data_IF_468326024635
#
_entry.id   IF_468326024635
#
_cell.length_a   1.000
_cell.length_b   1.000
_cell.length_c   1.000
_cell.angle_alpha   90.00
_cell.angle_beta   90.00
_cell.angle_gamma   90.00
#
_symmetry.space_group_name_H-M   'P 1'
#
loop_
_entity.id
_entity.type
_entity.pdbx_description
1 polymer ?
#
# COMPACT_ATOMS: atom_id res chain seq x y z
N UNK A 1 18.16 21.09 -22.30
CA UNK A 1 18.89 20.36 -21.74
C UNK A 1 18.50 19.19 -21.03
N UNK A 2 18.88 17.47 -21.19
CA UNK A 2 18.22 16.74 -21.06
C UNK A 2 18.55 16.65 -19.44
N UNK A 3 19.93 17.11 -18.75
CA UNK A 3 19.70 16.76 -17.17
C UNK A 3 19.01 17.83 -16.78
N UNK A 4 18.46 19.09 -17.28
CA UNK A 4 17.22 19.94 -16.09
C UNK A 4 15.86 18.98 -16.77
N UNK A 5 15.46 17.94 -17.54
CA UNK A 5 14.43 17.26 -17.45
C UNK A 5 14.51 15.91 -16.43
N UNK A 6 15.69 15.47 -16.68
CA UNK A 6 16.13 14.62 -15.43
C UNK A 6 15.57 15.16 -13.91
N UNK A 7 16.20 16.17 -13.67
CA UNK A 7 16.16 17.11 -12.39
C UNK A 7 14.67 17.03 -11.78
N UNK A 8 14.45 17.19 -13.02
CA UNK A 8 12.55 17.66 -12.30
C UNK A 8 11.68 16.42 -12.54
N UNK A 9 11.90 15.32 -13.16
CA UNK A 9 11.66 14.34 -13.23
C UNK A 9 11.74 13.70 -11.84
N UNK A 10 13.38 13.66 -11.40
CA UNK A 10 13.27 13.03 -9.96
C UNK A 10 12.70 13.73 -8.89
N UNK A 11 12.32 14.90 -8.95
CA UNK A 11 11.64 16.11 -7.72
C UNK A 11 10.89 15.77 -7.44
N UNK A 12 9.72 15.24 -8.90
CA UNK A 12 8.73 15.49 -8.91
C UNK A 12 8.45 14.05 -8.31
N UNK A 13 8.91 12.79 -8.67
CA UNK A 13 9.56 11.26 -8.39
C UNK A 13 9.49 11.65 -6.86
N UNK A 14 10.05 12.06 -6.26
CA UNK A 14 10.46 12.22 -4.30
C UNK A 14 9.39 13.11 -3.82
N UNK A 15 8.71 13.95 -4.96
CA UNK A 15 8.09 15.20 -3.65
C UNK A 15 6.45 13.87 -3.44
N UNK A 16 6.11 13.35 -4.86
CA UNK A 16 5.02 12.08 -4.75
C UNK A 16 5.59 11.13 -4.13
N UNK A 17 6.41 10.59 -3.69
CA UNK A 17 6.93 9.46 -2.61
C UNK A 17 6.43 10.05 -0.87
N UNK A 18 6.92 11.03 -1.30
CA UNK A 18 7.00 11.47 0.24
C UNK A 18 5.33 12.11 0.41
N UNK A 19 4.51 12.38 -0.09
CA UNK A 19 3.08 12.38 -0.26
C UNK A 19 2.71 11.29 0.07
N UNK A 20 2.57 10.51 -0.77
CA UNK A 20 2.29 9.29 -0.18
C UNK A 20 2.40 8.27 0.78
N UNK A 21 3.93 8.42 1.63
CA UNK A 21 4.23 8.27 3.13
C UNK A 21 3.49 8.96 3.71
N UNK A 22 3.05 10.38 3.86
CA UNK A 22 2.02 11.03 4.61
C UNK A 22 0.59 10.58 4.90
N UNK A 23 0.34 10.16 3.76
CA UNK A 23 -0.64 10.01 3.52
C UNK A 23 -0.99 8.13 3.91
N UNK A 24 -0.30 7.36 4.31
CA UNK A 24 0.34 6.07 5.16
C UNK A 24 0.21 6.72 6.47
N UNK A 25 0.61 7.42 6.92
CA UNK A 25 0.47 8.18 8.39
C UNK A 25 -0.86 8.29 8.33
N UNK A 26 -1.72 9.10 7.53
CA UNK A 26 -2.86 9.88 7.69
C UNK A 26 -3.52 8.69 7.72
N UNK A 27 -3.39 7.46 7.00
CA UNK A 27 -4.52 6.41 7.41
C UNK A 27 -4.22 5.91 8.92
N UNK A 28 -3.12 5.66 9.04
CA UNK A 28 -2.97 5.06 10.32
C UNK A 28 -3.33 5.78 11.79
N UNK A 29 -3.40 6.98 11.50
CA UNK A 29 -3.96 8.41 12.57
C UNK A 29 -5.70 8.07 13.01
N UNK A 30 -6.20 7.86 11.18
CA UNK A 30 -7.73 7.59 11.04
C UNK A 30 -8.01 6.36 11.78
N UNK A 31 -7.52 5.05 11.54
CA UNK A 31 -7.56 4.09 11.93
C UNK A 31 -7.26 3.87 13.33
N UNK A 32 -6.75 4.72 13.60
CA UNK A 32 -6.33 4.19 15.51
C UNK A 32 -7.32 5.47 16.30
N UNK A 33 -7.49 6.40 15.73
CA UNK A 33 -8.86 7.52 16.27
C UNK A 33 -10.09 7.03 16.31
N UNK A 34 -10.45 6.23 15.57
CA UNK A 34 -11.99 5.05 15.11
C UNK A 34 -12.49 6.06 14.01
N UNK A 35 -12.29 6.66 13.71
CA UNK A 35 -12.92 7.95 12.34
C UNK A 35 -13.36 7.18 11.06
N UNK A 36 -14.45 7.24 10.74
CA UNK A 36 -14.95 6.70 9.18
C UNK A 36 -13.88 7.21 8.57
N UNK A 37 -13.71 6.37 7.70
CA UNK A 37 -12.79 5.29 6.82
C UNK A 37 -13.36 5.54 5.19
N UNK A 38 -14.06 6.11 4.93
CA UNK A 38 -14.42 5.93 3.84
C UNK A 38 -13.83 7.10 2.62
N UNK A 39 -13.12 7.98 3.59
CA UNK A 39 -12.34 8.65 2.23
C UNK A 39 -11.05 7.69 1.73
N UNK A 40 -10.75 6.46 2.54
CA UNK A 40 -10.13 5.55 2.29
C UNK A 40 -10.51 4.88 0.71
N UNK A 41 -10.81 5.26 -0.39
CA UNK A 41 -10.99 4.90 -1.28
C UNK A 41 -10.19 3.32 -2.05
N UNK A 42 -10.47 2.44 -2.22
CA UNK A 42 -10.02 0.99 -2.83
C UNK A 42 -8.18 1.64 -3.96
N UNK A 43 -8.89 2.13 -4.77
CA UNK A 43 -8.37 2.40 -5.84
C UNK A 43 -7.03 3.53 -5.12
N UNK A 44 -6.74 4.44 -4.36
CA UNK A 44 -6.38 5.22 -3.36
C UNK A 44 -5.29 4.05 -2.55
N UNK A 45 -5.65 3.33 -1.96
CA UNK A 45 -4.90 2.20 -1.24
C UNK A 45 -4.13 1.51 -1.83
N UNK A 46 -4.56 1.25 -3.37
CA UNK A 46 -3.80 0.63 -4.31
C UNK A 46 -2.81 1.04 -5.23
N UNK A 47 -2.82 2.56 -4.93
CA UNK A 47 -1.96 3.78 -5.50
C UNK A 47 -0.75 3.89 -4.11
N UNK A 48 -0.88 3.43 -2.89
CA UNK A 48 -0.42 3.52 -1.68
C UNK A 48 0.62 2.59 -1.83
N UNK A 49 -0.02 1.45 -2.32
CA UNK A 49 0.84 -0.04 -2.05
C UNK A 49 2.31 0.08 -3.10
N UNK A 50 2.11 0.59 -4.25
CA UNK A 50 3.08 1.10 -5.04
C UNK A 50 4.40 1.53 -5.24
N UNK A 51 3.93 1.83 -3.95
CA UNK A 51 5.59 2.92 -3.38
C UNK A 51 5.62 2.03 -2.00
N UNK A 52 7.00 1.76 -2.01
CA UNK A 52 7.28 0.55 -0.68
C UNK A 52 8.08 1.44 0.78
N UNK A 53 6.97 2.05 0.82
CA UNK A 53 7.13 2.27 2.32
C UNK A 53 6.35 1.46 3.38
N UNK A 54 7.05 1.21 4.23
CA UNK A 54 6.74 0.26 5.37
C UNK A 54 5.39 0.49 6.42
N UNK A 55 5.04 1.96 6.06
CA UNK A 55 4.42 2.71 6.55
C UNK A 55 2.36 2.35 5.58
N UNK A 56 2.65 2.48 4.52
CA UNK A 56 1.81 2.05 3.66
C UNK A 56 1.23 0.65 3.71
N UNK A 57 1.73 -0.28 3.67
CA UNK A 57 1.94 -1.78 4.05
C UNK A 57 1.08 -2.49 5.55
N UNK A 58 1.46 -1.68 6.66
CA UNK A 58 0.70 -1.55 7.91
C UNK A 58 -0.46 -0.48 7.82
N UNK A 59 -0.56 0.60 7.41
CA UNK A 59 -1.82 1.07 6.95
C UNK A 59 -3.24 0.26 6.14
N UNK A 60 -2.56 -0.23 5.44
CA UNK A 60 -3.83 -0.88 4.32
C UNK A 60 -3.60 -2.27 4.95
N UNK A 61 -2.84 -2.92 5.60
CA UNK A 61 -2.96 -4.02 6.70
C UNK A 61 -4.00 -4.42 7.57
N UNK A 62 -3.98 -2.71 8.18
CA UNK A 62 -5.79 -2.74 9.18
C UNK A 62 -6.64 -2.53 8.43
N UNK A 63 -6.60 -1.51 7.43
CA UNK A 63 -7.95 -1.21 6.41
C UNK A 63 -8.31 -2.45 5.47
N UNK A 64 -7.52 -3.29 5.42
CA UNK A 64 -8.17 -4.65 5.02
C UNK A 64 -9.08 -5.44 5.74
N UNK A 65 -8.24 -5.51 6.84
CA UNK A 65 -8.97 -6.41 8.10
C UNK A 65 -10.39 -5.59 8.91
N UNK A 66 -10.60 -4.57 8.16
CA UNK A 66 -11.51 -3.70 8.83
C UNK A 66 -12.76 -3.58 7.93
N UNK A 67 -12.62 -4.18 6.24
CA UNK A 67 -13.15 -3.74 5.33
C UNK A 67 -14.43 -4.57 4.86
N UNK A 68 -15.31 -4.04 4.72
CA UNK A 68 -17.04 -4.83 4.62
C UNK A 68 -16.18 -5.59 2.86
N UNK A 69 -17.41 -6.27 2.77
CA UNK A 69 -17.58 -7.00 1.60
C UNK A 69 -17.90 -5.97 0.28
N UNK A 70 -18.40 -5.07 0.34
CA UNK A 70 -18.32 -3.82 -0.92
C UNK A 70 -16.77 -3.25 -0.89
N UNK A 71 -16.63 -2.90 -0.51
CA UNK A 71 -15.05 -2.42 -0.37
C UNK A 71 -14.07 -3.46 -0.95
N UNK A 72 -13.77 -4.97 -0.26
CA UNK A 72 -13.07 -5.77 -0.38
C UNK A 72 -13.14 -6.26 -2.10
N UNK A 73 -14.30 -6.25 -2.36
CA UNK A 73 -14.88 -6.32 -4.43
C UNK A 73 -13.92 -5.50 -4.55
N UNK A 74 -14.67 -3.97 -4.50
CA UNK A 74 -14.09 -2.84 -5.19
C UNK A 74 -12.49 -2.98 -5.50
N UNK A 75 -12.13 -3.48 -4.11
CA UNK A 75 -10.26 -3.50 -4.06
C UNK A 75 -9.95 -4.60 -5.05
N UNK A 76 -10.44 -5.99 -5.28
CA UNK A 76 -10.32 -6.80 -5.93
C UNK A 76 -10.73 -6.73 -7.50
N UNK A 77 -11.52 -6.36 -7.82
CA UNK A 77 -11.80 -5.53 -9.54
C UNK A 77 -11.11 -4.03 -9.94
N UNK A 78 -10.85 -3.69 -9.19
CA UNK A 78 -9.45 -2.69 -9.39
C UNK A 78 -7.78 -3.43 -9.26
N UNK A 79 -7.87 -4.78 -9.39
CA UNK A 79 -6.64 -5.34 -9.37
C UNK A 79 -5.79 -5.09 -8.04
N UNK A 80 -6.31 -5.09 -7.11
CA UNK A 80 -5.04 -4.66 -5.33
C UNK A 80 -4.60 -5.77 -4.98
N UNK A 81 -5.13 -7.47 -5.27
CA UNK A 81 -4.17 -8.42 -5.37
C UNK A 81 -3.33 -8.49 -6.39
N UNK A 82 -3.26 -8.48 -7.47
CA UNK A 82 -2.30 -8.08 -8.04
C UNK A 82 -1.15 -7.18 -7.87
N UNK A 83 -1.97 -5.91 -7.73
CA UNK A 83 -0.72 -5.04 -7.63
C UNK A 83 0.28 -5.35 -5.98
N UNK A 84 -0.49 -6.21 -4.71
CA UNK A 84 0.17 -6.56 -3.60
C UNK A 84 0.63 -7.62 -3.94
N UNK A 85 0.92 -8.62 -5.14
CA UNK A 85 1.69 -9.75 -5.35
C UNK A 85 3.01 -9.26 -6.15
N UNK A 86 2.68 -8.05 -6.82
CA UNK A 86 3.34 -7.65 -7.75
C UNK A 86 4.66 -6.91 -7.00
N UNK A 87 4.18 -6.00 -6.24
CA UNK A 87 4.56 -5.31 -4.85
C UNK A 87 5.88 -6.17 -4.08
N UNK A 88 5.33 -7.63 -3.55
CA UNK A 88 5.94 -8.57 -3.27
C UNK A 88 6.69 -8.99 -3.92
N UNK A 89 6.68 -9.06 -5.00
CA UNK A 89 8.01 -9.72 -6.21
C UNK A 89 8.90 -8.62 -6.07
N UNK A 90 8.76 -7.66 -6.14
CA UNK A 90 9.47 -6.35 -6.36
C UNK A 90 10.55 -6.08 -4.80
N UNK A 91 9.44 -6.24 -3.49
CA UNK A 91 10.75 -6.21 -2.61
C UNK A 91 11.45 -7.86 -2.16
N UNK A 92 11.16 -8.70 -2.64
CA UNK A 92 12.14 -9.78 -2.97
C UNK A 92 13.05 -9.86 -3.45
N UNK A 93 13.05 -9.10 -4.90
CA UNK A 93 14.14 -9.12 -5.52
C UNK A 93 15.32 -7.68 -5.07
N UNK A 94 15.04 -7.46 -4.21
CA UNK A 94 15.70 -6.39 -3.75
C UNK A 94 16.45 -7.05 -2.54
N UNK A 95 15.95 -8.14 -2.20
CA UNK A 95 16.44 -8.78 -0.96
C UNK A 95 16.84 -8.39 0.50
N UNK A 96 17.75 -8.87 1.40
CA UNK A 96 17.32 -8.48 2.97
C UNK A 96 18.77 -7.69 3.32
N UNK A 97 18.71 -6.20 2.58
CA UNK A 97 19.47 -5.09 2.61
C UNK A 97 19.56 -4.55 4.05
N UNK A 98 18.20 -4.53 4.89
CA UNK A 98 18.09 -4.11 6.09
C UNK A 98 16.83 -4.84 6.84
N UNK A 99 16.74 -4.40 8.38
CA UNK A 99 15.33 -4.99 9.11
C UNK A 99 14.39 -4.05 8.31
N UNK A 100 14.56 -2.86 7.89
CA UNK A 100 13.54 -2.03 7.34
C UNK A 100 12.83 -2.76 6.11
N UNK A 101 13.34 -2.99 4.99
CA UNK A 101 13.13 -4.13 3.81
C UNK A 101 12.33 -5.60 4.41
N UNK A 102 13.16 -5.62 5.17
CA UNK A 102 11.93 -7.63 5.98
C UNK A 102 11.17 -6.98 6.94
N UNK A 103 10.72 -5.78 7.13
CA UNK A 103 10.04 -5.33 7.90
C UNK A 103 8.66 -5.05 6.89
N UNK A 104 9.16 -4.61 5.90
CA UNK A 104 8.26 -3.81 4.99
C UNK A 104 7.38 -5.47 3.92
N UNK A 105 8.61 -6.04 3.83
CA UNK A 105 8.22 -7.58 3.43
C UNK A 105 7.08 -8.72 4.11
N UNK A 106 7.33 -8.58 5.21
CA UNK A 106 6.42 -8.46 6.00
C UNK A 106 4.80 -8.30 6.11
N UNK A 107 5.01 -6.79 5.72
CA UNK A 107 3.93 -6.29 6.55
C UNK A 107 2.86 -6.57 4.79
N UNK A 108 3.94 -6.44 3.67
CA UNK A 108 3.41 -7.06 2.58
C UNK A 108 2.56 -7.95 2.88
N UNK A 109 3.21 -9.55 3.18
CA UNK A 109 2.35 -10.23 3.32
C UNK A 109 1.49 -10.51 4.06
N UNK A 110 1.95 -9.31 4.97
CA UNK A 110 0.24 -9.57 6.08
C UNK A 110 -1.13 -8.82 5.36
N UNK A 111 -0.56 -7.93 3.87
CA UNK A 111 -2.10 -7.66 3.27
C UNK A 111 -2.54 -8.59 2.80
N UNK A 112 -1.62 -9.03 1.54
CA UNK A 112 -2.15 -10.54 1.34
C UNK A 112 -2.77 -11.56 2.30
N UNK A 113 -2.48 -12.10 3.23
CA UNK A 113 -3.39 -13.15 4.28
C UNK A 113 -4.73 -12.00 4.32
N UNK A 114 -4.40 -10.62 4.77
CA UNK A 114 -6.02 -10.03 5.18
C UNK A 114 -6.98 -10.41 4.15
N UNK A 115 -6.45 -9.69 2.92
CA UNK A 115 -7.06 -10.39 1.50
C UNK A 115 -7.87 -11.78 1.50
N UNK A 116 -6.68 -12.52 1.90
CA UNK A 116 -7.41 -14.47 1.40
C UNK A 116 -8.19 -14.47 2.67
N UNK A 117 -7.91 -14.43 4.21
CA UNK A 117 -8.80 -14.07 4.94
C UNK A 117 -10.39 -13.51 4.54
N UNK A 118 -10.69 -12.53 3.76
CA UNK A 118 -12.16 -11.78 3.45
C UNK A 118 -12.83 -12.97 2.72
N UNK A 119 -13.68 -12.97 3.47
CA UNK A 119 -15.17 -13.74 2.68
C UNK A 119 -15.10 -14.28 1.37
N UNK A 120 -14.46 -12.50 0.69
CA UNK A 120 -14.71 -12.96 -0.70
C UNK A 120 -13.71 -13.34 -1.72
N UNK A 121 -12.78 -13.00 -0.85
CA UNK A 121 -11.31 -13.17 -1.76
C UNK A 121 -10.52 -14.94 -1.54
N UNK A 122 -11.56 -16.04 -1.48
CA UNK A 122 -11.14 -17.00 -2.13
C UNK A 122 -12.57 -17.71 -2.79
N UNK A 123 -13.89 -16.61 -2.82
CA UNK A 123 -14.83 -17.23 -3.62
C UNK A 123 -14.48 -17.59 -5.24
#
# INVERSE_FOLDING_TARGET
>A
DARGRWRRAVQLSLGVARQVEAEGERLLQDINSGQDLSQWEPDLCIQMLRIPAAQNYVAISKLLKRANKKWMLEFLECDGLGVLLESLEKLGARGFSSVVDTFSQLQCVSCLRAVMNSQVGLE
#
